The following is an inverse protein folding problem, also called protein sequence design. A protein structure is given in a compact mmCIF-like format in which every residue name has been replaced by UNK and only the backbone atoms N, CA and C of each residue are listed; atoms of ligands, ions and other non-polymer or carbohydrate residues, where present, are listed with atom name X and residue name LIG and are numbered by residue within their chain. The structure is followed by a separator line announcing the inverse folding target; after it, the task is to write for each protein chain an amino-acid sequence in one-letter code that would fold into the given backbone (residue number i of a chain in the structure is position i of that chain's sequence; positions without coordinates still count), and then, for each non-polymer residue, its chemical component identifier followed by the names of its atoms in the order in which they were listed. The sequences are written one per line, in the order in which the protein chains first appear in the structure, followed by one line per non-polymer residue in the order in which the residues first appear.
data_IF_037361434376
#
_entry.id   IF_037361434376
#
_cell.length_a   1.000
_cell.length_b   1.000
_cell.length_c   1.000
_cell.angle_alpha   90.00
_cell.angle_beta   90.00
_cell.angle_gamma   90.00
#
_symmetry.space_group_name_H-M   'P 1'
#
loop_
_entity.id
_entity.type
_entity.pdbx_description
1 polymer ?
#
# COMPACT_ATOMS: atom_id res chain seq x y z
N UNK A 1 -0.35 -23.19 7.80
CA UNK A 1 -0.42 -22.02 6.91
C UNK A 1 -1.97 -21.55 7.70
N UNK A 2 -2.64 -20.48 7.33
CA UNK A 2 -2.52 -19.55 6.58
C UNK A 2 -2.56 -18.43 6.83
N UNK A 3 -1.90 -17.46 7.42
CA UNK A 3 -1.83 -15.93 8.00
C UNK A 3 -1.70 -15.02 6.86
N UNK A 4 -1.36 -15.38 5.86
CA UNK A 4 -0.69 -14.39 4.53
C UNK A 4 -1.95 -13.73 4.48
N UNK A 5 -3.02 -13.74 4.02
CA UNK A 5 -4.57 -13.47 3.66
C UNK A 5 -4.94 -11.81 5.09
N UNK A 6 -4.76 -11.98 5.85
CA UNK A 6 -5.63 -11.10 6.73
C UNK A 6 -4.79 -9.79 6.97
N UNK A 7 -3.95 -9.05 5.89
CA UNK A 7 -3.07 -7.98 6.21
C UNK A 7 -2.95 -6.96 5.06
N UNK A 8 -2.88 -7.65 3.88
CA UNK A 8 -2.99 -7.03 2.35
C UNK A 8 -4.34 -6.32 2.21
N UNK A 9 -5.60 -7.19 2.22
CA UNK A 9 -6.79 -7.07 1.87
C UNK A 9 -6.99 -5.51 2.76
N UNK A 10 -6.80 -5.30 4.14
CA UNK A 10 -6.89 -4.70 5.11
C UNK A 10 -6.56 -3.30 4.14
N UNK A 11 -5.20 -3.11 4.18
CA UNK A 11 -4.07 -2.42 3.86
C UNK A 11 -4.69 -1.72 2.30
N UNK A 12 -5.35 -2.18 1.51
CA UNK A 12 -5.86 -2.50 0.44
C UNK A 12 -7.15 -1.66 0.57
N UNK A 13 -8.36 -2.08 1.25
CA UNK A 13 -9.27 -1.68 1.48
C UNK A 13 -9.45 -0.41 2.35
N UNK A 14 -8.57 -0.05 3.20
CA UNK A 14 -8.23 1.61 3.79
C UNK A 14 -7.12 2.05 2.86
N UNK A 15 -6.66 1.77 1.73
CA UNK A 15 -6.14 2.99 0.98
C UNK A 15 -7.16 3.48 -0.22
N UNK A 16 -8.16 2.38 -0.88
CA UNK A 16 -8.89 2.65 -1.44
C UNK A 16 -10.49 3.39 -1.00
N UNK A 17 -10.23 3.21 0.60
CA UNK A 17 -11.60 4.12 1.21
C UNK A 17 -10.48 5.79 1.18
N UNK A 18 -8.97 5.98 1.68
CA UNK A 18 -8.60 7.28 1.68
C UNK A 18 -8.71 8.10 0.16
N UNK A 19 -8.09 7.19 -0.64
CA UNK A 19 -8.53 7.64 -2.56
C UNK A 19 -9.56 8.19 -2.57
N UNK A 20 -11.58 7.78 -2.37
CA UNK A 20 -12.14 8.11 -2.24
C UNK A 20 -13.02 9.05 -1.47
N UNK A 21 -12.36 8.94 -0.13
CA UNK A 21 -12.70 10.42 0.78
C UNK A 21 -12.19 11.73 0.72
N UNK A 22 -11.24 11.43 -0.22
CA UNK A 22 -10.29 12.54 -0.13
C UNK A 22 -10.27 13.26 -1.95
N UNK A 23 -10.40 14.35 -1.79
CA UNK A 23 -10.34 14.49 -3.55
C UNK A 23 -8.72 14.79 -3.88
N UNK A 24 -7.92 13.89 -3.73
CA UNK A 24 -6.18 13.87 -4.33
C UNK A 24 -6.55 13.33 -5.81
N UNK A 25 -5.68 14.42 -5.87
CA UNK A 25 -5.27 14.15 -7.35
C UNK A 25 -4.18 12.55 -7.62
N UNK A 26 -4.90 12.14 -8.54
CA UNK A 26 -4.49 10.40 -8.47
C UNK A 26 -2.95 10.91 -9.15
N UNK A 27 -2.21 11.46 -9.96
CA UNK A 27 -1.35 12.01 -10.67
C UNK A 27 -0.09 12.51 -9.34
N UNK A 28 0.93 11.50 -9.42
CA UNK A 28 2.06 11.71 -8.40
C UNK A 28 1.82 11.32 -6.76
N UNK A 29 1.03 10.54 -6.28
CA UNK A 29 0.61 10.11 -5.39
C UNK A 29 1.60 9.18 -4.59
N UNK A 30 2.63 9.85 -3.54
CA UNK A 30 3.32 8.96 -2.86
C UNK A 30 2.98 8.12 -2.12
N UNK A 31 2.89 7.48 -1.73
CA UNK A 31 2.51 6.59 -0.38
C UNK A 31 3.76 5.94 0.54
N UNK A 32 4.23 7.02 1.53
CA UNK A 32 4.90 5.99 2.25
C UNK A 32 4.76 4.80 3.24
N UNK A 33 5.07 3.82 3.47
CA UNK A 33 5.41 3.00 4.09
C UNK A 33 6.05 2.73 4.38
N UNK A 34 5.97 1.75 5.27
CA UNK A 34 7.01 0.32 6.68
C UNK A 34 7.40 -0.76 5.44
N UNK A 35 8.23 -1.12 5.80
CA UNK A 35 8.75 -2.18 5.27
C UNK A 35 7.68 -3.79 5.74
N UNK A 36 6.65 -3.22 5.96
CA UNK A 36 5.94 -4.43 7.23
C UNK A 36 5.57 -5.37 5.95
N UNK A 37 5.52 -6.81 6.35
CA UNK A 37 5.17 -8.19 5.62
C UNK A 37 3.70 -7.94 4.58
N UNK A 38 2.85 -7.07 5.43
CA UNK A 38 1.26 -6.60 4.87
C UNK A 38 1.60 -5.72 3.50
N UNK A 39 2.91 -5.16 3.23
CA UNK A 39 2.93 -4.23 2.48
C UNK A 39 3.76 -4.59 1.15
N UNK A 40 4.57 -5.47 1.35
CA UNK A 40 5.66 -6.38 0.28
C UNK A 40 4.44 -7.41 -0.10
N UNK A 41 3.47 -7.85 -0.07
CA UNK A 41 2.72 -8.51 -0.99
C UNK A 41 2.37 -8.14 -2.40
N UNK A 42 2.98 -9.12 -2.91
CA UNK A 42 2.31 -8.92 -4.58
C UNK A 42 0.82 -8.37 -4.57
N UNK A 43 -0.20 -8.79 -4.18
CA UNK A 43 -1.32 -8.26 -4.37
C UNK A 43 -1.57 -6.46 -3.93
N UNK A 44 -0.86 -6.49 -2.75
CA UNK A 44 -0.64 -4.67 -2.40
C UNK A 44 0.18 -3.79 -3.57
N UNK A 45 1.34 -4.18 -3.95
CA UNK A 45 1.86 -3.97 -5.10
C UNK A 45 1.29 -3.73 -6.46
N UNK A 46 0.20 -4.73 -6.70
CA UNK A 46 -0.48 -4.61 -7.95
C UNK A 46 -1.53 -3.80 -8.00
N UNK A 47 -2.08 -3.76 -7.09
CA UNK A 47 -3.15 -2.71 -6.60
C UNK A 47 -2.64 -1.38 -6.68
N UNK A 48 -1.24 -0.86 -5.92
CA UNK A 48 -0.79 0.47 -5.85
C UNK A 48 -0.61 1.18 -7.65
N UNK A 49 0.53 0.24 -8.06
CA UNK A 49 0.17 0.21 -9.61
C UNK A 49 -0.43 0.38 -10.39
N UNK A 50 -1.90 -0.17 -10.41
CA UNK A 50 -3.22 -0.30 -10.80
C UNK A 50 -3.98 1.24 -10.53
N UNK A 51 -3.26 1.78 -9.42
CA UNK A 51 -3.99 3.10 -8.94
C UNK A 51 -3.15 4.43 -9.19
N UNK A 52 -1.62 4.06 -9.85
CA UNK A 52 -0.45 4.88 -10.43
C UNK A 52 -0.13 5.31 -9.20
N UNK A 53 0.07 4.62 -8.08
CA UNK A 53 0.54 5.09 -6.67
C UNK A 53 2.05 4.21 -6.31
N UNK A 54 2.88 5.60 -6.25
CA UNK A 54 4.25 5.11 -5.93
C UNK A 54 4.82 5.10 -4.72
N UNK A 55 5.21 3.82 -4.28
CA UNK A 55 5.67 3.36 -2.91
C UNK A 55 7.06 3.80 -2.31
N UNK A 56 7.05 4.45 -1.71
CA UNK A 56 8.08 5.10 -1.02
C UNK A 56 8.40 4.18 0.25
N UNK A 57 9.00 3.61 0.30
CA UNK A 57 9.57 2.20 1.22
C UNK A 57 10.97 2.64 2.06
N UNK A 58 10.61 2.67 3.38
CA UNK A 58 12.21 2.76 4.08
C UNK A 58 13.25 2.32 4.28
N UNK A 59 14.15 2.29 4.37
CA UNK A 59 15.51 1.04 4.29
C UNK A 59 15.64 0.35 5.41
N UNK A 60 15.01 -0.74 4.47
CA UNK A 60 16.00 -1.97 5.58
C UNK A 60 16.92 -1.64 6.87
N UNK A 61 17.20 -1.86 7.96
CA UNK A 61 17.78 -1.82 9.04
C UNK A 61 18.15 -0.17 9.88
N UNK A 62 17.66 0.46 9.41
CA UNK A 62 17.44 1.74 10.54
C UNK A 62 16.03 2.10 11.06
N UNK A 63 15.79 1.89 12.05
CA UNK A 63 14.86 1.86 13.33
C UNK A 63 14.78 3.34 13.53
#
# INVERSE_FOLDING_TARGET
MNSKTMTAELAINTLKKALSSQSISKSGLILHIDQGSQYTLKDFDEFCESVNIIQSMSKTGYP
#
